data_IF_181908040011
#
_entry.id   IF_181908040011
#
_cell.length_a   1.000
_cell.length_b   1.000
_cell.length_c   1.000
_cell.angle_alpha   90.00
_cell.angle_beta   90.00
_cell.angle_gamma   90.00
#
_symmetry.space_group_name_H-M   'P 1'
#
loop_
_entity.id
_entity.type
_entity.pdbx_description
1 polymer ?
#
# COMPACT_ATOMS: atom_id res chain seq x y z
N UNK A 1 16.12 4.54 -40.33
CA UNK A 1 16.22 3.64 -39.69
C UNK A 1 15.20 2.53 -40.09
N UNK A 2 15.43 1.79 -41.12
CA UNK A 2 13.77 1.02 -41.80
C UNK A 2 13.19 0.16 -40.46
N UNK A 3 12.11 0.68 -40.87
CA UNK A 3 11.00 -0.23 -39.99
C UNK A 3 10.70 -1.71 -40.69
N UNK A 4 11.51 -1.50 -42.03
CA UNK A 4 11.79 -3.20 -42.31
C UNK A 4 12.33 -4.16 -42.23
N UNK A 5 13.60 -3.68 -41.45
CA UNK A 5 14.34 -4.37 -40.92
C UNK A 5 14.16 -5.57 -39.86
N UNK A 6 13.12 -5.18 -39.18
CA UNK A 6 12.83 -5.99 -38.05
C UNK A 6 12.42 -7.37 -38.09
N UNK A 7 13.60 -8.50 -37.78
CA UNK A 7 13.23 -9.50 -37.53
C UNK A 7 11.83 -9.84 -36.61
N UNK A 8 10.81 -9.81 -37.08
CA UNK A 8 9.66 -10.16 -36.04
C UNK A 8 9.47 -11.64 -35.77
N UNK A 9 10.35 -12.55 -36.11
CA UNK A 9 10.74 -13.68 -35.07
C UNK A 9 11.09 -13.35 -33.53
N UNK A 10 11.83 -12.32 -33.62
CA UNK A 10 12.73 -11.73 -32.08
C UNK A 10 11.82 -11.13 -31.43
N UNK A 11 10.68 -10.14 -31.96
CA UNK A 11 9.21 -9.61 -31.59
C UNK A 11 8.44 -10.58 -31.14
N UNK A 12 8.01 -11.38 -31.73
CA UNK A 12 6.97 -12.18 -31.45
C UNK A 12 7.99 -13.06 -30.22
N UNK A 13 8.89 -13.82 -29.83
CA UNK A 13 9.86 -14.11 -28.86
C UNK A 13 10.14 -13.28 -27.55
N UNK A 14 10.00 -11.48 -27.90
CA UNK A 14 10.14 -10.42 -27.01
C UNK A 14 8.41 -10.59 -26.06
N UNK A 15 7.78 -10.77 -27.03
CA UNK A 15 6.55 -10.92 -26.50
C UNK A 15 5.89 -11.85 -25.30
N UNK A 16 6.43 -13.09 -25.81
CA UNK A 16 5.97 -14.62 -25.17
C UNK A 16 7.46 -14.30 -24.07
N UNK A 17 8.30 -14.22 -23.94
CA UNK A 17 9.44 -13.68 -22.71
C UNK A 17 8.60 -12.81 -21.95
N UNK A 18 8.75 -11.73 -22.33
CA UNK A 18 7.70 -10.46 -21.28
C UNK A 18 6.49 -11.33 -20.75
N UNK A 19 5.38 -11.71 -21.54
CA UNK A 19 4.01 -12.08 -20.88
C UNK A 19 4.49 -13.35 -19.66
N UNK A 20 5.37 -13.83 -19.92
CA UNK A 20 6.47 -15.51 -18.86
C UNK A 20 6.71 -14.27 -17.55
N UNK A 21 7.47 -13.57 -18.20
CA UNK A 21 7.91 -12.60 -17.22
C UNK A 21 7.33 -11.81 -16.29
N UNK A 22 6.45 -11.15 -16.71
CA UNK A 22 5.36 -10.57 -16.03
C UNK A 22 4.36 -11.34 -15.03
N UNK A 23 4.38 -12.76 -15.87
CA UNK A 23 3.54 -13.20 -14.68
C UNK A 23 4.32 -14.29 -13.73
N UNK A 24 5.44 -14.44 -13.75
CA UNK A 24 6.30 -14.72 -12.68
C UNK A 24 6.72 -13.45 -11.88
N UNK A 25 6.86 -12.43 -12.18
CA UNK A 25 7.16 -11.22 -11.14
C UNK A 25 5.58 -11.23 -10.30
N UNK A 26 4.64 -11.11 -10.74
CA UNK A 26 3.16 -10.72 -10.20
C UNK A 26 2.95 -12.34 -9.46
N UNK A 27 3.12 -13.77 -9.57
CA UNK A 27 3.30 -14.77 -8.52
C UNK A 27 4.52 -14.28 -7.85
N UNK A 28 5.48 -13.88 -7.80
CA UNK A 28 6.07 -13.89 -7.20
C UNK A 28 6.12 -12.98 -5.62
N UNK A 29 5.41 -12.01 -6.47
CA UNK A 29 5.07 -10.62 -5.61
C UNK A 29 4.04 -11.01 -4.68
N UNK A 30 2.84 -12.10 -5.45
CA UNK A 30 1.67 -11.93 -5.06
C UNK A 30 2.10 -13.21 -3.79
N UNK A 31 3.21 -13.63 -3.71
CA UNK A 31 3.59 -14.52 -2.76
C UNK A 31 4.19 -14.25 -1.56
N UNK A 32 4.91 -12.88 -1.45
CA UNK A 32 5.82 -12.25 -0.60
C UNK A 32 4.70 -11.45 -0.10
N UNK A 33 3.40 -11.15 -0.28
CA UNK A 33 2.40 -10.49 0.30
C UNK A 33 2.10 -9.27 0.07
N UNK A 34 1.68 -8.16 1.06
CA UNK A 34 1.35 -6.88 0.91
C UNK A 34 2.43 -6.56 1.37
N UNK A 35 3.10 -7.06 2.19
CA UNK A 35 4.34 -5.73 2.51
C UNK A 35 5.43 -4.95 1.40
N UNK A 36 5.41 -5.93 0.31
CA UNK A 36 5.99 -5.37 -0.88
C UNK A 36 5.33 -4.08 -1.77
N UNK A 37 4.15 -3.98 -1.39
CA UNK A 37 3.59 -2.78 -1.81
C UNK A 37 3.24 -1.64 -0.55
N UNK A 38 3.30 -1.64 0.57
CA UNK A 38 2.56 -0.98 1.62
C UNK A 38 4.31 -0.16 1.88
N UNK A 39 5.12 -0.62 2.58
CA UNK A 39 6.43 0.37 2.75
C UNK A 39 7.94 -1.26 2.73
N UNK A 40 8.60 -0.98 1.81
CA UNK A 40 9.56 -1.69 1.44
C UNK A 40 10.66 -1.71 2.90
N UNK A 41 11.08 -2.86 3.37
CA UNK A 41 12.36 -2.48 4.21
C UNK A 41 13.79 -2.72 2.61
N UNK A 42 14.55 -2.00 3.57
CA UNK A 42 16.06 -2.35 2.75
C UNK A 42 16.24 -3.63 1.97
N UNK A 43 15.65 -4.81 2.44
CA UNK A 43 15.99 -6.03 1.64
C UNK A 43 15.12 -6.33 0.94
N UNK A 44 13.97 -5.60 1.08
CA UNK A 44 12.60 -5.93 0.36
C UNK A 44 12.77 -5.12 -0.83
N UNK A 45 13.64 -4.08 -0.80
CA UNK A 45 13.94 -3.25 -1.88
C UNK A 45 15.18 -3.59 -2.91
N UNK A 46 16.04 -4.20 -2.28
CA UNK A 46 17.39 -4.58 -2.65
C UNK A 46 16.64 -6.05 -3.43
N UNK A 47 15.84 -6.70 -2.95
CA UNK A 47 15.18 -7.83 -3.80
C UNK A 47 14.14 -7.25 -4.89
N UNK A 48 13.64 -6.30 -4.76
CA UNK A 48 12.49 -5.82 -5.65
C UNK A 48 13.40 -5.56 -7.12
N UNK A 49 14.41 -4.83 -6.91
CA UNK A 49 15.44 -4.36 -8.23
C UNK A 49 16.06 -5.33 -8.24
N UNK A 50 16.39 -6.62 -7.87
CA UNK A 50 17.21 -7.64 -7.86
C UNK A 50 16.37 -8.20 -9.58
N UNK A 51 14.96 -8.69 -8.61
CA UNK A 51 13.94 -9.34 -9.06
C UNK A 51 13.63 -8.48 -10.88
N UNK A 52 13.34 -7.45 -10.85
CA UNK A 52 13.04 -6.79 -11.69
C UNK A 52 14.35 -6.73 -13.17
N UNK A 53 15.11 -6.53 -12.37
CA UNK A 53 16.64 -6.75 -13.44
C UNK A 53 16.47 -8.24 -13.60
N UNK A 54 16.13 -8.77 -13.27
CA UNK A 54 16.68 -10.53 -14.07
C UNK A 54 15.14 -10.79 -14.66
N UNK A 55 13.92 -10.34 -14.61
CA UNK A 55 13.04 -10.00 -15.45
C UNK A 55 13.05 -9.01 -16.51
N UNK A 56 13.93 -8.04 -16.84
CA UNK A 56 14.46 -7.56 -17.95
C UNK A 56 15.43 -8.34 -18.64
N UNK A 57 16.55 -8.72 -18.34
CA UNK A 57 17.43 -9.47 -18.63
C UNK A 57 16.45 -10.58 -19.84
N UNK A 58 16.00 -11.36 -18.60
CA UNK A 58 15.22 -12.53 -19.39
C UNK A 58 13.97 -11.99 -20.54
N UNK A 59 13.92 -10.71 -20.41
CA UNK A 59 12.91 -10.76 -21.39
C UNK A 59 13.63 -10.03 -22.68
N UNK A 60 14.83 -9.28 -22.46
CA UNK A 60 15.25 -8.58 -23.76
C UNK A 60 16.65 -9.14 -24.14
N UNK A 61 17.35 -9.96 -23.14
CA UNK A 61 18.51 -10.78 -23.79
C UNK A 61 18.58 -12.18 -24.26
N UNK A 62 18.20 -11.80 -26.10
CA UNK A 62 18.03 -13.32 -26.83
C UNK A 62 19.52 -13.93 -26.76
N UNK A 63 20.58 -13.76 -26.44
CA UNK A 63 22.03 -14.66 -26.24
C UNK A 63 21.48 -15.43 -25.42
N UNK A 64 20.64 -14.78 -23.96
CA UNK A 64 20.74 -15.50 -22.68
C UNK A 64 19.64 -17.02 -22.86
N UNK A 65 20.46 -17.62 -22.06
CA UNK A 65 18.58 -18.72 -21.74
C UNK A 65 17.62 -18.17 -21.13
N UNK A 66 16.73 -18.16 -21.71
CA UNK A 66 15.53 -17.28 -20.69
C UNK A 66 15.16 -18.10 -19.37
N UNK A 67 15.51 -19.39 -19.14
CA UNK A 67 15.29 -20.24 -17.86
C UNK A 67 16.11 -19.81 -17.02
N UNK A 68 17.34 -19.36 -17.30
CA UNK A 68 18.26 -18.72 -15.93
C UNK A 68 17.81 -17.31 -15.54
N UNK A 69 17.43 -16.66 -16.22
CA UNK A 69 16.49 -15.32 -16.02
C UNK A 69 14.98 -15.99 -14.56
N UNK A 70 14.14 -16.98 -15.68
CA UNK A 70 13.35 -17.37 -14.61
C UNK A 70 13.60 -17.92 -12.81
N UNK A 71 14.78 -19.05 -13.52
CA UNK A 71 15.47 -19.26 -12.07
C UNK A 71 15.85 -18.60 -11.66
N UNK A 72 16.39 -17.18 -11.42
CA UNK A 72 16.85 -16.68 -10.43
C UNK A 72 16.12 -15.38 -9.65
N UNK A 73 14.94 -15.58 -10.33
CA UNK A 73 13.66 -14.69 -10.27
C UNK A 73 13.00 -15.10 -8.88
N UNK A 74 12.65 -16.84 -9.51
CA UNK A 74 11.98 -17.77 -8.61
C UNK A 74 12.94 -18.06 -7.52
N UNK A 75 14.54 -18.23 -7.86
CA UNK A 75 15.01 -18.45 -6.70
C UNK A 75 15.40 -17.05 -5.52
N UNK A 76 15.35 -16.20 -5.84
CA UNK A 76 15.49 -14.82 -5.11
C UNK A 76 14.17 -14.29 -4.36
N UNK A 77 12.90 -14.70 -5.19
CA UNK A 77 11.74 -14.69 -4.61
C UNK A 77 11.48 -15.54 -3.90
N UNK A 78 11.85 -17.53 -3.50
CA UNK A 78 11.86 -18.01 -2.44
C UNK A 78 12.38 -17.75 -1.04
N UNK A 79 13.96 -17.06 -1.66
CA UNK A 79 15.32 -17.13 -0.41
C UNK A 79 14.17 -15.93 0.15
N UNK A 80 13.32 -14.42 -0.35
CA UNK A 80 12.87 -13.18 -0.09
C UNK A 80 11.62 -13.38 0.86
N UNK A 81 10.92 -14.85 0.43
CA UNK A 81 9.68 -15.40 1.23
C UNK A 81 10.58 -16.09 2.60
N UNK A 82 11.53 -16.91 2.51
CA UNK A 82 12.46 -17.63 3.65
C UNK A 82 12.85 -16.55 4.71
N UNK A 83 13.06 -15.43 4.24
CA UNK A 83 13.75 -14.18 5.14
C UNK A 83 12.62 -13.72 5.86
N UNK A 84 11.32 -13.43 4.78
CA UNK A 84 10.27 -12.65 5.37
C UNK A 84 9.53 -14.06 6.68
N UNK A 85 9.62 -15.09 6.31
CA UNK A 85 9.19 -16.31 7.50
C UNK A 85 9.84 -16.06 8.69
N UNK A 86 11.36 -16.12 8.65
CA UNK A 86 12.04 -16.60 9.78
C UNK A 86 12.17 -15.18 10.48
N UNK A 87 12.34 -14.15 9.48
CA UNK A 87 12.00 -12.48 10.89
C UNK A 87 11.03 -12.60 11.61
N UNK A 88 9.70 -13.21 10.98
CA UNK A 88 8.12 -13.00 11.75
C UNK A 88 8.53 -13.50 13.01
N UNK A 89 9.51 -14.69 12.92
CA UNK A 89 9.80 -15.92 14.00
C UNK A 89 10.67 -15.85 15.12
N UNK A 90 11.61 -14.77 14.47
CA UNK A 90 13.36 -14.38 15.35
C UNK A 90 13.23 -13.09 15.43
N UNK A 91 13.21 -12.30 16.62
CA UNK A 91 13.58 -11.11 16.90
C UNK A 91 14.96 -10.74 16.22
N UNK A 92 16.26 -11.67 16.16
CA UNK A 92 17.36 -11.36 15.98
C UNK A 92 17.35 -10.79 14.78
N UNK A 93 17.09 -12.04 13.32
CA UNK A 93 17.17 -12.27 12.53
C UNK A 93 16.18 -10.88 12.20
N UNK A 94 14.91 -10.53 12.73
CA UNK A 94 14.16 -9.02 11.93
C UNK A 94 15.25 -7.67 12.35
N UNK A 95 15.82 -7.66 12.93
CA UNK A 95 16.66 -6.54 13.58
C UNK A 95 18.21 -6.59 12.67
N UNK A 96 18.41 -7.59 12.21
CA UNK A 96 19.19 -7.68 11.20
C UNK A 96 18.86 -7.56 9.79
N UNK A 97 17.75 -8.30 9.36
CA UNK A 97 17.44 -8.13 8.06
C UNK A 97 16.33 -6.65 8.06
N UNK A 98 15.18 -6.87 8.86
CA UNK A 98 14.23 -5.27 8.54
C UNK A 98 15.49 -3.82 9.17
N UNK A 99 15.90 -4.51 10.32
CA UNK A 99 16.28 -3.18 10.94
C UNK A 99 15.82 -2.43 12.31
N UNK A 100 16.13 -1.92 12.96
CA UNK A 100 15.33 -1.34 14.02
C UNK A 100 15.10 0.50 13.97
N UNK A 101 13.66 1.12 14.69
CA UNK A 101 14.14 2.41 14.66
C UNK A 101 15.21 2.98 15.45
N UNK A 102 15.56 4.32 15.34
CA UNK A 102 16.53 5.26 15.75
C UNK A 102 15.92 6.60 15.84
N UNK A 103 16.30 6.76 17.59
CA UNK A 103 15.52 7.49 18.07
C UNK A 103 16.66 9.12 17.37
N UNK A 104 16.09 9.97 17.02
CA UNK A 104 16.48 11.17 16.20
C UNK A 104 16.11 12.38 17.42
N UNK A 105 15.49 12.44 17.98
CA UNK A 105 14.88 13.52 18.88
C UNK A 105 14.31 12.58 20.30
N UNK A 106 15.03 13.54 21.47
CA UNK A 106 14.45 12.73 22.90
C UNK A 106 13.94 13.46 23.39
N UNK A 107 12.88 13.89 24.32
CA UNK A 107 12.59 15.01 25.24
C UNK A 107 12.76 16.16 25.08
N UNK A 108 12.80 15.96 23.52
CA UNK A 108 12.79 17.61 22.82
C UNK A 108 13.67 17.98 22.25
N UNK A 109 15.74 16.78 22.86
CA UNK A 109 16.37 17.07 22.63
C UNK A 109 17.26 16.57 21.32
N UNK A 110 17.53 16.88 20.08
CA UNK A 110 18.34 16.01 19.11
C UNK A 110 19.48 15.28 19.41
N UNK A 111 19.58 13.94 19.64
CA UNK A 111 20.58 13.08 19.27
C UNK A 111 21.56 12.83 18.44
N UNK A 112 22.52 13.90 18.33
CA UNK A 112 23.73 13.61 16.84
C UNK A 112 24.57 12.51 17.35
N UNK A 113 24.73 11.85 18.38
CA UNK A 113 25.38 10.70 17.94
C UNK A 113 24.08 9.49 17.29
N UNK A 114 22.95 9.27 17.35
CA UNK A 114 21.88 8.47 16.45
C UNK A 114 22.09 9.17 14.96
N UNK A 115 21.86 10.36 14.87
CA UNK A 115 22.07 11.08 13.56
C UNK A 115 23.12 10.72 12.69
N UNK A 116 24.28 10.49 13.16
CA UNK A 116 25.09 10.01 12.37
C UNK A 116 25.54 8.73 12.14
N UNK A 117 24.77 7.83 13.35
CA UNK A 117 24.46 5.96 12.90
C UNK A 117 23.97 6.05 12.00
N UNK A 118 23.20 7.16 11.66
CA UNK A 118 21.97 6.58 10.50
C UNK A 118 22.64 7.27 9.51
N UNK A 119 23.46 7.99 9.44
CA UNK A 119 23.78 9.17 8.54
C UNK A 119 22.59 10.20 8.07
N UNK A 120 21.86 10.75 8.72
CA UNK A 120 21.10 11.19 8.32
C UNK A 120 21.88 12.87 9.04
N UNK A 121 21.65 13.53 8.18
CA UNK A 121 22.06 14.94 8.53
C UNK A 121 20.95 15.91 9.18
N UNK A 122 21.26 17.28 9.76
CA UNK A 122 20.00 18.51 10.25
C UNK A 122 19.35 18.87 9.13
N UNK A 123 19.57 18.68 8.43
CA UNK A 123 18.91 19.25 7.06
C UNK A 123 17.76 18.10 6.64
N UNK A 124 18.39 17.05 6.68
CA UNK A 124 17.18 15.67 6.03
C UNK A 124 16.39 15.40 7.73
N UNK A 125 16.20 15.61 9.23
CA UNK A 125 15.74 15.83 9.92
C UNK A 125 14.84 16.89 9.55
N UNK A 126 15.09 18.01 9.19
CA UNK A 126 14.37 19.08 9.38
C UNK A 126 13.14 18.70 7.90
N UNK A 127 13.85 18.42 7.05
CA UNK A 127 12.84 18.20 5.90
C UNK A 127 12.04 17.35 6.48
N UNK A 128 12.14 16.26 6.62
CA UNK A 128 11.40 15.26 7.78
C UNK A 128 10.33 15.70 8.23
N UNK A 129 10.79 16.47 9.37
CA UNK A 129 9.66 17.25 10.23
C UNK A 129 8.67 17.95 9.65
N UNK A 130 8.95 18.88 8.53
CA UNK A 130 8.40 20.06 7.82
C UNK A 130 7.12 18.97 6.46
N UNK A 131 7.87 18.06 6.16
CA UNK A 131 6.77 16.52 5.66
C UNK A 131 5.82 16.14 6.42
N UNK A 132 6.09 16.30 7.84
CA UNK A 132 4.81 15.25 8.37
C UNK A 132 4.24 16.88 9.60
N UNK A 133 4.46 18.04 8.87
CA UNK A 133 3.55 19.05 9.42
C UNK A 133 4.29 19.58 10.64
N UNK A 134 5.07 19.33 10.77
CA UNK A 134 6.32 20.09 12.41
C UNK A 134 7.49 21.21 11.68
N UNK A 135 7.00 22.48 11.50
CA UNK A 135 7.78 23.21 11.33
C UNK A 135 8.74 24.33 12.30
N UNK A 136 8.25 23.74 13.56
CA UNK A 136 9.12 24.11 15.10
C UNK A 136 9.59 22.75 15.66
N UNK A 137 10.78 22.56 16.05
CA UNK A 137 11.67 21.51 16.30
C UNK A 137 10.97 21.49 18.05
N UNK A 138 10.68 22.56 18.57
CA UNK A 138 10.41 22.39 20.08
C UNK A 138 8.85 22.16 20.23
N UNK A 139 8.38 21.50 19.17
CA UNK A 139 7.03 21.34 19.53
C UNK A 139 7.30 19.43 19.66
N UNK A 140 8.26 18.74 19.57
CA UNK A 140 8.49 18.15 19.35
C UNK A 140 8.89 17.41 20.70
N UNK A 141 8.38 15.88 21.03
CA UNK A 141 8.66 15.36 22.45
C UNK A 141 9.75 14.12 21.54
N UNK A 142 9.34 13.45 20.75
CA UNK A 142 10.23 12.63 20.37
C UNK A 142 10.13 12.46 18.93
N UNK A 143 11.10 12.03 18.28
CA UNK A 143 11.55 11.99 16.86
C UNK A 143 11.97 10.50 16.69
N UNK A 144 11.59 9.63 15.66
CA UNK A 144 11.89 8.07 15.03
C UNK A 144 12.15 7.72 13.85
N UNK A 145 13.50 7.80 13.36
CA UNK A 145 13.79 7.50 11.98
C UNK A 145 13.53 5.95 11.73
N UNK A 146 12.16 5.39 11.01
CA UNK A 146 12.16 3.56 11.05
C UNK A 146 12.90 3.51 9.58
N UNK A 147 12.97 2.05 10.11
CA UNK A 147 13.75 0.96 9.48
C UNK A 147 13.37 0.68 7.83
N UNK A 148 12.25 2.16 7.42
CA UNK A 148 11.93 1.81 6.17
C UNK A 148 12.91 3.44 5.96
N UNK A 149 12.96 4.09 6.53
CA UNK A 149 13.51 5.44 6.44
C UNK A 149 12.46 6.43 6.80
N UNK A 150 11.43 6.21 7.14
CA UNK A 150 10.55 7.17 7.45
C UNK A 150 10.14 8.26 8.75
N UNK A 151 10.34 9.09 9.12
CA UNK A 151 10.01 9.60 10.35
C UNK A 151 9.00 9.60 11.04
N UNK A 152 9.04 8.97 12.21
CA UNK A 152 7.95 9.20 13.11
C UNK A 152 7.88 9.73 14.31
N UNK A 153 6.82 10.97 14.43
CA UNK A 153 7.03 11.94 15.16
C UNK A 153 5.63 11.90 16.27
N UNK A 154 6.16 12.09 17.86
CA UNK A 154 4.82 12.33 18.94
C UNK A 154 5.67 13.61 19.11
N UNK A 155 4.52 14.68 19.32
CA UNK A 155 4.18 16.42 19.43
C UNK A 155 4.53 16.32 21.27
N UNK A 156 5.08 17.25 21.42
CA UNK A 156 4.47 17.23 22.91
C UNK A 156 2.82 17.58 23.48
N UNK A 157 2.85 17.91 24.61
CA UNK A 157 1.29 17.31 24.99
C UNK A 157 0.31 18.45 24.47
N UNK A 158 1.10 19.73 24.28
CA UNK A 158 0.39 21.09 24.32
C UNK A 158 0.50 20.93 22.96
N UNK A 159 1.15 20.26 22.04
CA UNK A 159 0.84 20.79 20.42
C UNK A 159 0.44 19.10 19.96
N UNK A 160 -0.55 18.59 20.82
CA UNK A 160 -0.72 17.29 20.42
C UNK A 160 -2.45 17.73 19.74
N UNK A 161 -2.68 16.85 18.74
CA UNK A 161 -4.34 16.97 18.87
C UNK A 161 -5.30 16.73 20.07
N UNK A 162 -6.12 17.38 20.22
CA UNK A 162 -6.98 17.57 21.42
C UNK A 162 -8.29 15.85 20.36
N UNK A 163 -8.26 14.95 21.74
CA UNK A 163 -8.71 13.97 21.95
C UNK A 163 -10.17 13.86 21.51
N UNK A 164 -11.33 13.56 21.54
CA UNK A 164 -12.73 13.35 22.21
C UNK A 164 -12.42 12.93 23.68
N UNK A 165 -11.91 12.60 24.25
CA UNK A 165 -11.88 11.84 25.49
C UNK A 165 -10.85 13.06 26.31
N UNK A 166 -10.57 13.64 25.95
CA UNK A 166 -9.74 14.92 26.21
C UNK A 166 -10.88 15.93 26.37
N UNK A 167 -11.51 16.13 25.41
CA UNK A 167 -13.24 16.90 25.65
C UNK A 167 -14.20 16.41 26.98
N UNK A 168 -13.88 15.21 26.85
CA UNK A 168 -14.88 14.45 27.65
C UNK A 168 -16.32 14.21 27.22
N UNK A 169 -15.88 14.02 25.89
CA UNK A 169 -17.37 13.96 24.66
C UNK A 169 -17.65 12.26 24.82
N UNK A 170 -18.91 12.11 25.06
CA UNK A 170 -19.25 10.62 24.48
C UNK A 170 -18.77 10.47 23.32
N UNK A 171 -18.05 9.08 23.00
CA UNK A 171 -17.54 8.73 22.14
C UNK A 171 -18.99 7.99 21.12
N UNK A 172 -19.02 7.91 19.90
CA UNK A 172 -20.02 6.86 19.44
C UNK A 172 -19.13 5.56 18.46
N UNK A 173 -19.60 4.48 18.87
CA UNK A 173 -19.05 3.41 18.23
C UNK A 173 -19.26 3.73 17.07
N UNK A 174 -18.08 4.01 16.05
CA UNK A 174 -17.71 3.81 14.68
C UNK A 174 -17.70 2.28 14.35
N UNK A 175 -18.55 1.49 13.80
CA UNK A 175 -18.01 0.18 12.68
C UNK A 175 -17.72 0.42 11.15
N UNK A 176 -17.29 -0.48 10.62
CA UNK A 176 -17.24 -0.64 9.00
C UNK A 176 -18.44 -0.45 8.40
N UNK A 177 -18.00 0.04 7.40
CA UNK A 177 -19.51 0.06 6.49
C UNK A 177 -19.04 -0.85 5.46
N UNK A 178 -20.35 -1.60 5.34
CA UNK A 178 -20.30 -2.85 4.84
C UNK A 178 -20.37 -2.33 2.34
N UNK A 179 -19.70 -2.21 1.79
CA UNK A 179 -20.13 -2.02 0.67
C UNK A 179 -20.93 -3.24 -0.24
N UNK A 180 -22.20 -2.99 -0.43
CA UNK A 180 -23.43 -4.05 -0.68
C UNK A 180 -23.60 -3.75 -1.67
N UNK A 181 -23.65 -2.86 -2.57
CA UNK A 181 -23.07 -2.65 -4.32
C UNK A 181 -22.01 -1.88 -4.84
N UNK A 182 -21.62 -2.68 -5.96
CA UNK A 182 -20.32 -1.81 -6.16
C UNK A 182 -20.70 -1.88 -7.90
N UNK A 183 -20.85 -0.77 -8.71
CA UNK A 183 -20.63 -1.14 -10.14
C UNK A 183 -21.94 -1.90 -10.86
N UNK A 184 -22.88 -1.76 -10.21
CA UNK A 184 -24.31 -2.23 -10.04
C UNK A 184 -24.15 -3.99 -9.99
N UNK A 185 -23.14 -4.30 -9.42
CA UNK A 185 -22.69 -5.45 -9.01
C UNK A 185 -23.34 -6.22 -7.39
N UNK A 186 -23.86 -6.44 -6.97
CA UNK A 186 -24.14 -7.38 -5.48
C UNK A 186 -23.26 -7.70 -5.13
N UNK A 187 -22.55 -7.25 -3.45
CA UNK A 187 -21.66 -8.28 -2.92
C UNK A 187 -21.93 -8.88 -2.05
N UNK A 188 -22.48 -10.14 -2.33
CA UNK A 188 -23.30 -11.34 -1.63
C UNK A 188 -22.10 -11.21 0.02
N UNK A 189 -21.43 -11.59 0.06
CA UNK A 189 -20.49 -11.79 1.20
C UNK A 189 -20.54 -10.71 2.35
N UNK A 190 -20.56 -9.35 1.30
CA UNK A 190 -20.83 -8.17 2.19
C UNK A 190 -22.06 -8.16 3.21
N UNK A 191 -23.32 -8.68 2.22
CA UNK A 191 -24.40 -8.75 2.82
C UNK A 191 -24.82 -9.99 3.72
N UNK A 192 -24.04 -10.84 3.57
CA UNK A 192 -24.06 -11.81 4.47
C UNK A 192 -23.17 -11.23 6.18
N UNK A 193 -22.47 -10.52 6.00
CA UNK A 193 -21.11 -10.52 6.79
C UNK A 193 -22.24 -9.34 7.41
N UNK A 194 -23.14 -8.72 7.21
CA UNK A 194 -24.16 -7.51 7.68
C UNK A 194 -25.06 -8.49 7.92
N UNK A 195 -25.33 -9.70 8.44
CA UNK A 195 -26.47 -10.60 8.83
C UNK A 195 -27.63 -10.43 7.64
N UNK A 196 -27.54 -9.72 6.17
CA UNK A 196 -28.48 -9.56 5.16
C UNK A 196 -28.74 -10.38 4.47
N UNK A 197 -29.40 -10.85 3.90
CA UNK A 197 -29.85 -10.82 2.51
C UNK A 197 -30.50 -10.54 1.06
N UNK A 198 -30.63 -11.22 -0.43
CA UNK A 198 -30.48 -10.51 -1.35
C UNK A 198 -31.81 -9.74 -1.37
N UNK A 199 -32.36 -10.67 -0.47
CA UNK A 199 -34.63 -10.25 -0.57
C UNK A 199 -34.69 -9.26 0.70
N UNK A 200 -34.06 -8.98 1.88
CA UNK A 200 -33.74 -7.08 2.27
C UNK A 200 -33.39 -6.66 1.40
N UNK A 201 -32.13 -6.74 0.55
CA UNK A 201 -31.53 -5.45 -0.46
C UNK A 201 -32.57 -5.11 -1.11
N UNK A 202 -33.26 -6.11 -1.91
CA UNK A 202 -34.55 -5.40 -2.79
C UNK A 202 -35.62 -5.15 -2.12
N UNK A 203 -35.86 -5.43 -0.99
CA UNK A 203 -37.21 -4.76 -0.17
C UNK A 203 -36.62 -2.94 -0.15
N UNK A 204 -35.43 -2.71 0.27
CA UNK A 204 -34.72 -1.58 0.76
C UNK A 204 -34.82 -0.68 -0.34
N UNK A 205 -34.16 -1.17 -1.69
CA UNK A 205 -33.79 -0.36 -2.89
C UNK A 205 -35.36 -0.48 -3.67
N UNK A 206 -36.76 -1.27 -3.54
CA UNK A 206 -37.58 -0.78 -3.81
C UNK A 206 -38.32 0.27 -2.93
N UNK A 207 -38.14 -0.25 -1.95
CA UNK A 207 -38.56 1.30 -0.35
C UNK A 207 -37.91 2.71 -0.96
N UNK A 208 -36.61 2.99 -1.84
CA UNK A 208 -36.22 3.82 -2.14
C UNK A 208 -36.14 4.10 -3.15
N UNK A 209 -37.35 3.65 -4.10
CA UNK A 209 -37.58 3.88 -5.88
C UNK A 209 -36.85 3.19 -6.35
N UNK A 210 -35.53 2.60 -6.17
CA UNK A 210 -34.93 2.00 -7.43
C UNK A 210 -35.93 0.54 -7.60
N UNK A 211 -35.86 0.86 -9.22
CA UNK A 211 -36.57 -1.19 -9.46
C UNK A 211 -34.88 -1.67 -10.36
N UNK A 212 -34.05 -1.23 -10.78
CA UNK A 212 -32.93 -1.74 -11.45
C UNK A 212 -31.73 -1.04 -10.59
N UNK A 213 -30.55 -1.94 -10.79
CA UNK A 213 -29.06 -1.67 -10.00
C UNK A 213 -28.24 -1.11 -10.94
N UNK A 214 -28.60 -0.67 -12.19
CA UNK A 214 -28.19 0.33 -13.55
C UNK A 214 -27.58 1.23 -12.99
N UNK A 215 -28.50 1.86 -12.29
CA UNK A 215 -27.85 3.74 -12.11
C UNK A 215 -27.68 3.73 -10.72
N UNK A 216 -27.24 2.65 -9.90
CA UNK A 216 -26.49 2.73 -8.61
C UNK A 216 -25.15 2.14 -8.72
N UNK A 217 -23.93 3.16 -8.36
CA UNK A 217 -22.73 2.86 -8.69
C UNK A 217 -21.93 2.49 -7.22
N UNK A 218 -22.64 2.55 -6.29
CA UNK A 218 -22.07 2.05 -4.69
C UNK A 218 -23.43 2.46 -4.21
N UNK A 219 -23.63 1.60 -3.02
CA UNK A 219 -24.21 1.25 -2.09
C UNK A 219 -23.96 0.65 -0.80
N UNK A 220 -23.97 1.79 0.04
CA UNK A 220 -23.27 1.19 1.52
C UNK A 220 -24.09 1.06 2.55
N UNK A 221 -23.71 0.26 3.52
CA UNK A 221 -24.56 -0.21 4.67
C UNK A 221 -23.92 0.16 5.74
N UNK A 222 -24.17 0.68 7.16
CA UNK A 222 -23.67 0.58 8.30
C UNK A 222 -24.33 -0.18 9.13
N UNK A 223 -24.03 -0.76 10.22
CA UNK A 223 -24.53 -1.30 11.68
C UNK A 223 -25.96 -0.45 11.78
N UNK A 224 -26.68 0.44 12.02
CA UNK A 224 -28.11 1.06 12.15
C UNK A 224 -28.67 0.94 10.79
N UNK A 225 -28.35 -0.21 10.21
CA UNK A 225 -29.31 -0.55 8.82
C UNK A 225 -29.56 0.33 7.90
N UNK A 226 -28.72 1.72 8.12
CA UNK A 226 -28.37 3.12 6.98
C UNK A 226 -28.45 2.25 5.70
N UNK A 227 -28.79 2.05 4.90
CA UNK A 227 -28.44 1.95 3.40
C UNK A 227 -28.30 3.67 3.09
N UNK A 228 -27.42 3.78 2.36
CA UNK A 228 -26.52 5.15 1.46
C UNK A 228 -26.68 4.42 0.05
N UNK A 229 -27.20 5.31 -0.84
CA UNK A 229 -26.99 4.65 -2.20
C UNK A 229 -26.44 6.18 -2.77
N UNK A 230 -25.37 6.07 -3.68
CA UNK A 230 -24.50 6.61 -4.99
C UNK A 230 -24.99 6.48 -6.15
N UNK A 231 -25.01 7.22 -6.82
CA UNK A 231 -25.90 6.78 -8.35
C UNK A 231 -25.06 7.19 -9.54
N UNK A 232 -25.28 6.34 -10.27
CA UNK A 232 -24.05 6.88 -11.42
C UNK A 232 -24.77 8.10 -12.12
N UNK A 233 -23.54 9.30 -12.05
CA UNK A 233 -23.70 10.61 -12.23
C UNK A 233 -22.73 10.72 -13.82
N UNK A 234 -24.02 10.34 -14.84
CA UNK A 234 -23.86 10.00 -16.03
C UNK A 234 -24.13 11.82 -16.79
N UNK A 235 -24.84 12.44 -16.09
CA UNK A 235 -25.07 13.86 -16.68
C UNK A 235 -24.74 14.94 -15.94
N UNK A 236 -23.98 14.77 -14.57
CA UNK A 236 -24.01 15.71 -13.25
C UNK A 236 -22.14 16.65 -14.34
N UNK A 237 -22.12 17.93 -14.73
CA UNK A 237 -21.06 18.65 -15.17
C UNK A 237 -19.96 19.09 -14.33
N UNK A 238 -19.34 18.41 -14.11
CA UNK A 238 -17.95 18.31 -13.15
C UNK A 238 -17.58 19.57 -13.45
N UNK A 239 -17.43 20.65 -12.26
CA UNK A 239 -17.43 22.20 -12.30
C UNK A 239 -16.09 21.61 -11.60
N UNK A 240 -14.84 21.49 -12.60
CA UNK A 240 -13.60 21.11 -12.05
C UNK A 240 -13.35 23.03 -12.30
N UNK A 241 -12.59 23.47 -11.22
CA UNK A 241 -11.73 24.93 -11.05
C UNK A 241 -11.10 24.82 -11.00
N UNK A 242 -10.25 23.07 -11.38
CA UNK A 242 -8.65 23.39 -11.27
C UNK A 242 -8.45 22.33 -12.42
N UNK A 243 -8.18 22.50 -13.41
CA UNK A 243 -8.49 22.00 -14.82
C UNK A 243 -9.61 21.77 -15.28
#
# INVERSE_FOLDING_TARGET
MDFFDIKWIEVFDTIARALISLTALFLVTKLLGKKQVSQLSLFDYVIGISIGNFAAEMTINMDSQYANGLTAIIVFGLIAYLVSYVTMKSMVLRRFFIGTPTILIQNGKLIEKNLKKVKFDINDLLEECRGSGYFDLTQIEYALLEANGKLSILPKGEYSPVTIKDMKLKATKQELVANIIIDSKIMPNNLKNMKKDISWLDKELKIKGYKTLDNILLATLDINDKLTIYERNNHDKVHNVLE
#
